data_IF_702379857496
#
_entry.id   IF_702379857496
#
_cell.length_a   1.000
_cell.length_b   1.000
_cell.length_c   1.000
_cell.angle_alpha   90.00
_cell.angle_beta   90.00
_cell.angle_gamma   90.00
#
_symmetry.space_group_name_H-M   'P 1'
#
loop_
_entity.id
_entity.type
_entity.pdbx_description
1 polymer ?
#
# COMPACT_ATOMS: atom_id res chain seq x y z
N UNK A 1 -13.51 3.06 10.33
CA UNK A 1 -12.33 3.39 9.96
C UNK A 1 -12.73 5.08 9.96
N UNK A 2 -11.64 5.93 10.72
CA UNK A 2 -11.38 7.52 10.86
C UNK A 2 -10.73 8.05 9.46
N UNK A 3 -11.16 8.97 8.56
CA UNK A 3 -10.72 9.83 7.56
C UNK A 3 -8.91 10.17 8.30
N UNK A 4 -8.20 9.99 7.92
CA UNK A 4 -6.77 10.07 8.19
C UNK A 4 -6.20 10.80 6.78
N UNK A 5 -5.47 11.99 6.49
CA UNK A 5 -5.06 13.06 5.07
C UNK A 5 -3.47 11.68 5.44
N UNK A 6 -3.22 10.97 3.73
CA UNK A 6 -1.50 10.96 3.46
C UNK A 6 -2.14 9.17 4.48
N UNK A 7 -2.76 8.33 4.80
CA UNK A 7 -2.77 7.38 5.47
C UNK A 7 -2.31 6.22 4.52
N UNK A 8 -2.12 5.23 5.05
CA UNK A 8 -1.81 3.75 4.63
C UNK A 8 -2.62 3.34 5.31
N UNK A 9 -3.29 1.70 5.07
CA UNK A 9 -4.54 1.03 6.17
C UNK A 9 -3.23 -0.66 5.61
N UNK A 10 -3.37 -1.12 6.49
CA UNK A 10 -2.62 -2.13 6.75
C UNK A 10 -3.42 -3.52 7.45
N UNK A 11 -4.22 -4.66 6.33
CA UNK A 11 -4.68 -5.56 6.91
C UNK A 11 -4.80 -7.13 5.78
N UNK A 12 -5.62 -7.73 6.51
CA UNK A 12 -5.80 -9.15 5.82
C UNK A 12 -6.25 -9.21 4.50
N UNK A 13 -6.52 -9.57 3.59
CA UNK A 13 -7.34 -10.09 2.76
C UNK A 13 -8.53 -10.26 2.69
N UNK A 14 -8.96 -11.27 3.76
CA UNK A 14 -9.80 -12.24 4.00
C UNK A 14 -11.04 -11.35 4.23
N UNK A 15 -11.19 -10.25 4.69
CA UNK A 15 -12.18 -9.36 5.54
C UNK A 15 -12.72 -8.18 4.90
N UNK A 16 -13.50 -8.80 3.58
CA UNK A 16 -14.06 -7.60 2.84
C UNK A 16 -14.63 -6.69 3.13
N UNK A 17 -15.75 -6.72 4.32
CA UNK A 17 -16.59 -5.37 4.69
C UNK A 17 -15.32 -4.36 5.57
N UNK A 18 -14.75 -4.85 5.56
CA UNK A 18 -13.51 -4.00 6.98
C UNK A 18 -12.13 -3.51 5.05
N UNK A 19 -12.01 -4.32 4.43
CA UNK A 19 -11.39 -3.46 3.04
C UNK A 19 -12.72 -2.36 2.57
N UNK A 20 -13.74 -2.72 2.59
CA UNK A 20 -14.65 -1.66 1.99
C UNK A 20 -14.39 -0.45 2.81
N UNK A 21 -15.07 -0.94 3.96
CA UNK A 21 -14.77 0.40 4.72
C UNK A 21 -13.69 1.21 5.05
N UNK A 22 -12.73 0.58 4.69
CA UNK A 22 -11.02 1.41 4.32
C UNK A 22 -11.31 2.09 3.44
N UNK A 23 -11.54 2.08 2.19
CA UNK A 23 -11.51 2.52 0.87
C UNK A 23 -12.24 3.38 1.31
N UNK A 24 -13.60 3.59 1.81
CA UNK A 24 -14.85 4.59 2.24
C UNK A 24 -14.06 5.88 2.35
N UNK A 25 -12.73 5.44 3.14
CA UNK A 25 -12.04 6.61 3.84
C UNK A 25 -10.84 7.29 2.93
N UNK A 26 -11.33 6.77 1.75
CA UNK A 26 -9.88 7.05 0.57
C UNK A 26 -8.84 7.50 1.14
N UNK A 27 -8.31 6.23 1.87
CA UNK A 27 -6.44 6.48 2.21
C UNK A 27 -5.59 6.37 1.21
N UNK A 28 -4.18 6.41 1.04
CA UNK A 28 -3.40 6.39 -0.28
C UNK A 28 -3.30 5.38 -0.81
N UNK A 29 -3.17 4.12 0.03
CA UNK A 29 -3.06 2.88 -0.34
C UNK A 29 -3.95 2.19 0.63
N UNK A 30 -4.19 0.75 0.30
CA UNK A 30 -4.96 -0.24 1.46
C UNK A 30 -3.62 -1.25 1.19
N UNK A 31 -2.93 -2.01 1.69
CA UNK A 31 -2.29 -2.95 1.91
C UNK A 31 -2.62 -4.10 2.87
N UNK A 32 -2.99 -5.33 1.62
CA UNK A 32 -3.60 -6.72 2.03
C UNK A 32 -2.06 -7.68 2.25
N UNK A 33 -2.48 -8.42 3.20
CA UNK A 33 -1.23 -8.78 4.00
C UNK A 33 -1.50 -10.29 3.77
N UNK A 34 -0.54 -11.27 3.99
CA UNK A 34 -0.60 -13.04 4.04
C UNK A 34 -1.04 -13.32 2.93
N UNK A 35 -0.84 -12.50 1.23
CA UNK A 35 -1.29 -13.50 0.13
C UNK A 35 -2.98 -13.63 0.20
N UNK A 36 -3.32 -13.13 0.83
CA UNK A 36 -5.32 -13.59 0.87
C UNK A 36 -5.51 -12.37 0.34
N UNK A 37 -6.37 -13.02 -1.34
CA UNK A 37 -6.81 -12.36 -2.37
C UNK A 37 -7.85 -11.66 -1.53
N UNK A 38 -8.39 -10.51 -2.18
CA UNK A 38 -9.79 -9.67 -1.95
C UNK A 38 -10.93 -10.29 -2.84
N UNK A 39 -12.40 -10.66 -2.36
CA UNK A 39 -13.13 -10.91 -3.64
C UNK A 39 -13.21 -9.67 -4.68
N UNK A 40 -14.01 -9.94 -5.64
CA UNK A 40 -14.33 -9.23 -6.92
C UNK A 40 -14.81 -8.24 -6.59
N UNK A 41 -16.09 -8.10 -5.76
CA UNK A 41 -16.38 -6.85 -5.06
C UNK A 41 -15.39 -5.69 -4.68
N UNK A 42 -14.42 -6.17 -3.56
CA UNK A 42 -13.37 -5.23 -3.10
C UNK A 42 -12.88 -4.26 -4.04
N UNK A 43 -12.29 -5.46 -5.40
CA UNK A 43 -11.56 -4.86 -6.21
C UNK A 43 -12.26 -3.68 -7.11
N UNK A 44 -13.41 -4.01 -7.62
CA UNK A 44 -14.45 -3.00 -8.07
C UNK A 44 -14.77 -1.94 -7.08
N UNK A 45 -14.89 -1.93 -6.14
CA UNK A 45 -15.01 -0.87 -4.91
C UNK A 45 -13.75 0.16 -5.04
N UNK A 46 -12.22 -0.63 -4.89
CA UNK A 46 -10.67 0.07 -4.84
C UNK A 46 -11.08 0.74 -6.17
N UNK A 47 -11.73 0.87 -7.55
CA UNK A 47 -11.34 1.66 -8.60
C UNK A 47 -11.93 2.31 -8.26
N UNK A 48 -13.28 2.15 -8.22
CA UNK A 48 -14.25 3.48 -7.88
C UNK A 48 -13.77 4.31 -7.30
N UNK A 49 -13.19 3.55 -5.72
CA UNK A 49 -12.68 4.96 -5.20
C UNK A 49 -11.14 5.77 -5.65
N UNK A 50 -10.84 5.06 -6.47
CA UNK A 50 -8.98 4.88 -6.75
C UNK A 50 -8.19 5.39 -5.79
N UNK A 51 -8.35 4.33 -5.11
CA UNK A 51 -7.44 3.65 -4.33
C UNK A 51 -7.15 2.31 -4.18
N UNK A 52 -5.16 2.63 -4.53
CA UNK A 52 -4.57 1.42 -4.61
C UNK A 52 -4.76 0.69 -3.52
N UNK A 53 -4.67 -0.48 -4.10
CA UNK A 53 -4.50 -2.49 -3.30
C UNK A 53 -3.19 -3.22 -3.66
N UNK A 54 -2.74 -2.95 -2.25
CA UNK A 54 -1.02 -3.71 -2.54
C UNK A 54 -1.13 -4.72 -1.96
N UNK A 55 -1.36 -5.97 -2.99
CA UNK A 55 -1.00 -7.44 -2.14
C UNK A 55 0.21 -7.47 -1.84
N UNK A 56 0.71 -7.86 -0.54
CA UNK A 56 1.78 -8.47 0.24
C UNK A 56 1.93 -9.79 0.27
N UNK A 57 2.88 -10.83 0.38
CA UNK A 57 3.11 -11.90 0.96
C UNK A 57 3.64 -12.30 2.33
N UNK A 58 3.85 -11.13 3.25
CA UNK A 58 4.07 -11.18 4.10
C UNK A 58 2.97 -10.90 5.17
N UNK A 59 2.90 -11.27 6.61
CA UNK A 59 2.18 -11.18 7.47
C UNK A 59 2.20 -9.58 7.92
N UNK A 60 0.99 -9.19 8.97
CA UNK A 60 1.49 -8.18 9.15
C UNK A 60 2.54 -7.39 9.68
N UNK A 61 2.72 -8.34 10.99
CA UNK A 61 3.87 -8.36 11.53
C UNK A 61 5.27 -7.48 11.08
N UNK A 62 5.49 -8.54 10.05
CA UNK A 62 6.57 -8.32 8.96
C UNK A 62 6.31 -7.32 7.65
N UNK A 63 5.44 -6.71 7.24
CA UNK A 63 4.94 -5.82 6.41
C UNK A 63 4.94 -4.24 7.54
N UNK A 64 5.06 -4.33 8.58
CA UNK A 64 4.88 -3.43 9.28
C UNK A 64 6.12 -2.61 9.67
N UNK A 65 7.22 -3.90 9.59
CA UNK A 65 8.80 -3.90 9.93
C UNK A 65 9.28 -3.62 8.87
N UNK A 66 8.64 -3.85 7.75
CA UNK A 66 9.44 -3.81 6.39
C UNK A 66 9.46 -2.08 6.22
N UNK A 67 8.11 -1.97 6.33
CA UNK A 67 7.57 -0.12 6.22
C UNK A 67 8.35 0.72 7.31
N UNK A 68 8.64 0.45 8.45
CA UNK A 68 9.52 1.22 9.40
C UNK A 68 11.46 1.18 8.70
N UNK A 69 11.80 0.23 8.01
CA UNK A 69 12.85 0.26 7.27
C UNK A 69 13.15 1.31 6.53
N UNK A 70 12.08 1.57 5.57
CA UNK A 70 11.48 2.36 4.42
C UNK A 70 11.60 4.26 5.07
N UNK A 71 10.54 3.93 5.89
CA UNK A 71 10.11 5.14 6.86
C UNK A 71 10.92 6.32 7.47
N UNK A 72 12.14 5.93 7.36
CA UNK A 72 13.55 6.59 8.09
C UNK A 72 13.95 7.86 6.31
N UNK A 73 13.47 6.92 5.17
CA UNK A 73 13.63 8.05 3.54
C UNK A 73 12.74 8.97 3.70
N UNK A 74 11.98 9.14 4.56
CA UNK A 74 10.79 10.16 3.84
C UNK A 74 10.02 11.50 5.11
N UNK A 75 10.98 11.75 5.31
CA UNK A 75 10.80 13.56 6.08
C UNK A 75 10.86 14.52 4.62
N UNK A 76 10.22 15.28 4.77
CA UNK A 76 10.10 16.56 3.73
C UNK A 76 11.47 17.16 3.46
N UNK A 77 12.38 17.61 4.01
CA UNK A 77 13.75 17.44 4.30
C UNK A 77 14.74 16.54 3.99
N UNK A 78 14.38 15.52 4.25
CA UNK A 78 15.03 13.66 3.49
C UNK A 78 14.55 13.77 2.30
N UNK A 79 13.67 14.36 2.14
CA UNK A 79 13.14 13.77 0.45
C UNK A 79 13.70 14.02 -0.71
N UNK A 80 14.37 15.46 -0.59
CA UNK A 80 14.83 16.33 -1.31
C UNK A 80 16.34 15.60 -1.46
N UNK A 81 17.16 15.15 -0.71
CA UNK A 81 18.38 14.63 -0.59
C UNK A 81 18.65 13.88 -0.67
N UNK A 82 17.60 12.62 -0.81
CA UNK A 82 17.36 10.99 -0.81
C UNK A 82 17.15 10.82 -1.91
N UNK A 83 16.03 11.81 -3.19
CA UNK A 83 15.49 11.43 -4.35
C UNK A 83 16.14 10.45 -5.44
N UNK A 84 16.89 10.96 -5.80
CA UNK A 84 17.98 9.87 -6.55
C UNK A 84 18.01 8.63 -6.05
N UNK A 85 18.18 8.37 -4.61
CA UNK A 85 18.25 6.94 -3.97
C UNK A 85 16.80 6.17 -3.86
N UNK A 86 15.88 6.98 -3.92
CA UNK A 86 14.89 6.42 -3.95
C UNK A 86 14.26 6.07 -5.02
N UNK A 87 14.58 7.11 -5.88
CA UNK A 87 13.87 6.43 -7.85
C UNK A 87 14.94 5.65 -8.20
N UNK A 88 16.23 5.57 -8.11
CA UNK A 88 17.34 4.22 -8.03
C UNK A 88 16.75 3.30 -7.51
N UNK A 89 16.33 2.99 -5.96
CA UNK A 89 15.45 1.59 -5.42
C UNK A 89 14.53 1.78 -6.17
N UNK A 90 13.37 2.36 -6.52
CA UNK A 90 12.12 1.87 -7.04
C UNK A 90 12.39 1.11 -8.79
N UNK A 91 13.56 1.82 -9.14
CA UNK A 91 13.88 1.16 -10.50
C UNK A 91 14.75 -0.16 -10.28
N UNK A 92 15.13 -0.49 -9.51
CA UNK A 92 15.67 -1.86 -8.81
C UNK A 92 14.73 -2.58 -8.57
N UNK A 93 13.84 -2.21 -7.33
CA UNK A 93 12.75 -3.08 -7.34
C UNK A 93 11.15 -3.54 -7.77
N UNK A 94 10.72 -2.69 -8.05
CA UNK A 94 9.70 -2.53 -9.07
C UNK A 94 10.08 -3.00 -10.59
N UNK A 95 9.25 -3.80 -11.01
CA UNK A 95 9.27 -4.75 -12.60
C UNK A 95 8.02 -3.83 -12.94
N UNK A 96 8.74 -2.62 -13.79
CA UNK A 96 8.03 -2.00 -14.43
C UNK A 96 6.68 -2.42 -15.22
N UNK A 97 7.81 -3.55 -16.25
CA UNK A 97 7.13 -4.14 -17.52
C UNK A 97 5.89 -5.03 -17.02
N UNK A 98 5.89 -5.87 -15.72
CA UNK A 98 4.81 -6.69 -15.26
C UNK A 98 3.76 -5.64 -14.78
N UNK A 99 3.74 -5.00 -14.30
CA UNK A 99 2.75 -3.54 -13.72
C UNK A 99 2.06 -3.05 -15.38
N UNK A 100 2.62 -3.08 -16.43
CA UNK A 100 1.91 -2.28 -17.48
C UNK A 100 1.57 -3.39 -19.06
N UNK A 101 2.15 -4.63 -18.68
CA UNK A 101 1.47 -5.61 -19.29
C UNK A 101 0.12 -6.39 -19.12
#
# INVERSE_FOLDING_TARGET
>A
FRRAINAAIITGGDRTDLIIAALETRPSVVILTGNLYPDVGVLIKAKEANVPLLLVPYDTYTTIEKLREVQSIVTADSLKAKEDDIVSTIDKEVDWKKLLE
#
